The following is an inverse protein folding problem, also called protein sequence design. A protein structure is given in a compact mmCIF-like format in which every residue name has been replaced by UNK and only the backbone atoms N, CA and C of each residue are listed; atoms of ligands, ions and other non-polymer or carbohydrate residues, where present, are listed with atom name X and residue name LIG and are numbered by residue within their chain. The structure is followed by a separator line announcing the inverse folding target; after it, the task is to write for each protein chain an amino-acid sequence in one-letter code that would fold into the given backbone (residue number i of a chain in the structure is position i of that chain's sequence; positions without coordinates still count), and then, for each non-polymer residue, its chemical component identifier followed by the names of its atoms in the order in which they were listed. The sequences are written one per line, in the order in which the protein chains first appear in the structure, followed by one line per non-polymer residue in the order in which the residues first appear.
data_IF_944218549387
#
_entry.id   IF_944218549387
#
_cell.length_a   1.000
_cell.length_b   1.000
_cell.length_c   1.000
_cell.angle_alpha   90.00
_cell.angle_beta   90.00
_cell.angle_gamma   90.00
#
_symmetry.space_group_name_H-M   'P 1'
#
loop_
_entity.id
_entity.type
_entity.pdbx_description
1 polymer ?
#
# COMPACT_ATOMS: atom_id res chain seq x y z
N UNK A 1 28.22 8.39 -4.45
CA UNK A 1 27.46 8.15 -3.62
C UNK A 1 26.60 6.30 -4.93
N UNK A 2 26.36 5.41 -4.00
CA UNK A 2 25.89 4.49 -4.23
C UNK A 2 24.33 4.13 -4.72
N UNK A 3 23.91 3.48 -5.67
CA UNK A 3 22.76 3.57 -6.26
C UNK A 3 21.82 3.08 -4.56
N UNK A 4 22.27 2.39 -3.81
CA UNK A 4 21.29 1.57 -2.34
C UNK A 4 21.88 2.84 -1.34
N UNK A 5 22.54 3.89 -1.42
CA UNK A 5 22.51 4.96 -0.55
C UNK A 5 21.19 6.03 -1.42
N UNK A 6 21.00 6.17 -2.55
CA UNK A 6 20.00 6.51 -3.13
C UNK A 6 18.74 5.97 -3.09
N UNK A 7 18.43 4.65 -3.23
CA UNK A 7 17.08 4.23 -2.47
C UNK A 7 16.90 4.04 -1.28
N UNK A 8 17.88 4.17 -0.46
CA UNK A 8 17.89 4.84 1.49
C UNK A 8 17.17 5.74 0.88
N UNK A 9 18.10 7.29 0.82
CA UNK A 9 17.58 8.49 0.95
C UNK A 9 16.30 8.65 0.70
N UNK A 10 15.88 8.21 -0.97
CA UNK A 10 14.47 8.50 -1.10
C UNK A 10 13.39 7.25 0.01
N UNK A 11 13.85 6.64 0.72
CA UNK A 11 12.91 5.54 1.24
C UNK A 11 12.39 6.42 2.93
N UNK A 12 13.78 6.94 3.05
CA UNK A 12 13.79 8.26 4.09
C UNK A 12 12.71 9.32 4.25
N UNK A 13 12.89 9.93 2.95
CA UNK A 13 11.90 10.68 2.60
C UNK A 13 10.39 10.46 2.82
N UNK A 14 10.15 9.17 2.56
CA UNK A 14 8.90 8.41 2.23
C UNK A 14 8.50 8.24 3.61
N UNK A 15 9.56 7.26 4.43
CA UNK A 15 9.53 7.42 6.34
C UNK A 15 9.25 8.16 6.79
N UNK A 16 9.74 9.51 6.66
CA UNK A 16 9.38 10.40 7.44
C UNK A 16 8.01 11.32 7.22
N UNK A 17 7.96 11.12 6.04
CA UNK A 17 5.94 11.39 5.27
C UNK A 17 4.97 10.55 6.27
N UNK A 18 5.56 9.45 6.78
CA UNK A 18 4.76 8.30 7.18
C UNK A 18 4.33 8.39 8.89
N UNK A 19 5.44 8.39 9.32
CA UNK A 19 5.99 9.20 10.43
C UNK A 19 5.11 10.60 10.64
N UNK A 20 5.11 11.67 10.28
CA UNK A 20 4.46 12.71 9.90
C UNK A 20 2.93 12.48 10.38
N UNK A 21 2.37 11.87 9.24
CA UNK A 21 0.77 11.37 8.83
C UNK A 21 0.23 10.53 10.24
N UNK A 22 1.05 10.25 10.73
CA UNK A 22 1.01 9.48 11.85
C UNK A 22 0.85 10.43 13.10
N UNK A 23 1.25 11.49 12.86
CA UNK A 23 1.00 12.18 14.34
C UNK A 23 2.65 13.02 14.71
N UNK A 24 3.49 11.79 14.28
CA UNK A 24 4.95 12.25 14.78
C UNK A 24 5.55 12.86 13.91
N UNK A 25 5.40 14.41 15.07
CA UNK A 25 6.08 15.47 13.97
C UNK A 25 7.84 15.79 14.23
N UNK A 26 7.89 15.34 15.33
CA UNK A 26 9.62 15.71 15.45
C UNK A 26 10.43 14.04 15.76
N UNK A 27 11.25 13.48 15.35
CA UNK A 27 12.44 12.41 15.44
C UNK A 27 13.83 12.94 15.61
N UNK A 28 14.54 12.08 16.49
CA UNK A 28 16.00 12.13 16.55
C UNK A 28 16.20 11.50 14.69
N UNK A 29 16.89 11.52 14.52
CA UNK A 29 17.60 11.20 13.29
C UNK A 29 17.75 9.46 12.92
N UNK A 30 18.58 9.36 14.26
CA UNK A 30 18.72 7.91 14.30
C UNK A 30 17.22 6.77 14.34
N UNK A 31 16.13 7.33 14.79
CA UNK A 31 15.29 6.99 15.04
C UNK A 31 14.56 6.66 13.44
N UNK A 32 14.48 8.17 12.87
CA UNK A 32 14.36 8.14 11.22
C UNK A 32 14.90 6.82 10.65
N UNK A 33 16.21 6.67 10.65
CA UNK A 33 16.94 5.94 10.36
C UNK A 33 16.59 4.25 10.35
N UNK A 34 16.77 4.54 11.43
CA UNK A 34 15.86 2.64 12.13
C UNK A 34 14.54 2.45 11.80
N UNK A 35 13.18 3.51 11.74
CA UNK A 35 12.48 3.39 11.10
C UNK A 35 12.42 3.31 9.56
N UNK A 36 13.16 3.69 8.52
CA UNK A 36 13.36 3.61 7.57
C UNK A 36 14.29 2.26 6.93
N UNK A 37 15.27 1.66 7.75
CA UNK A 37 15.37 0.33 7.99
C UNK A 37 14.46 -0.80 7.85
N UNK A 38 13.42 -0.41 8.76
CA UNK A 38 12.64 -1.62 9.12
C UNK A 38 11.93 -1.54 8.17
N UNK A 39 11.28 -0.19 7.59
CA UNK A 39 10.42 0.07 6.02
C UNK A 39 11.39 -1.12 4.90
N UNK A 40 12.46 -0.96 4.59
CA UNK A 40 13.07 -1.03 3.91
C UNK A 40 13.14 -2.86 3.88
N UNK A 41 13.53 -3.74 4.75
CA UNK A 41 13.30 -4.53 5.32
C UNK A 41 12.00 -5.66 5.26
N UNK A 42 11.02 -4.60 5.31
CA UNK A 42 9.64 -5.36 5.20
C UNK A 42 8.91 -5.04 3.48
N UNK A 43 9.56 -4.31 3.22
CA UNK A 43 9.22 -4.31 1.66
C UNK A 43 9.80 -4.75 1.25
N UNK A 44 11.52 -5.18 1.26
CA UNK A 44 12.01 -6.59 0.50
C UNK A 44 11.08 -7.70 1.09
N UNK A 45 10.90 -8.27 2.44
CA UNK A 45 10.38 -9.21 2.92
C UNK A 45 9.24 -9.30 1.75
N UNK A 46 7.92 -8.48 1.77
CA UNK A 46 6.86 -8.39 0.97
C UNK A 46 7.09 -8.60 -0.27
N UNK A 47 7.90 -8.07 -0.81
CA UNK A 47 8.40 -8.54 -1.97
C UNK A 47 8.93 -9.88 -2.76
N UNK A 48 9.53 -10.42 -1.65
CA UNK A 48 10.37 -11.65 -1.65
C UNK A 48 8.95 -12.89 -1.68
N UNK A 49 8.32 -12.52 -0.34
CA UNK A 49 7.04 -13.55 -0.66
C UNK A 49 5.91 -13.54 -1.47
N UNK A 50 5.83 -12.59 -2.06
CA UNK A 50 4.85 -12.22 -3.17
C UNK A 50 5.57 -12.94 -4.66
N UNK A 51 6.91 -12.99 -4.99
CA UNK A 51 7.71 -13.88 -5.71
C UNK A 51 7.39 -15.19 -5.62
N UNK A 52 7.58 -15.53 -4.34
CA UNK A 52 7.64 -17.02 -4.04
C UNK A 52 6.13 -17.68 -4.11
N UNK A 53 5.35 -17.06 -4.10
CA UNK A 53 3.47 -17.26 -3.93
C UNK A 53 3.60 -17.20 -5.76
N UNK A 54 4.10 -16.24 -6.36
CA UNK A 54 3.74 -16.53 -8.28
C UNK A 54 4.55 -17.99 -7.99
N UNK A 55 6.04 -18.25 -7.81
CA UNK A 55 6.53 -19.30 -7.91
C UNK A 55 6.00 -20.57 -7.72
N UNK A 56 5.08 -20.60 -7.12
CA UNK A 56 4.62 -21.89 -6.25
C UNK A 56 3.12 -22.07 -7.14
N UNK A 57 2.86 -20.71 -7.67
CA UNK A 57 1.54 -21.26 -8.70
C UNK A 57 2.45 -21.41 -10.45
N UNK A 58 3.55 -21.60 -10.30
CA UNK A 58 4.31 -21.64 -11.98
C UNK A 58 4.13 -20.47 -12.79
N UNK A 59 4.18 -19.19 -12.15
CA UNK A 59 4.56 -17.90 -12.83
C UNK A 59 5.46 -17.54 -12.40
N UNK A 60 6.38 -16.43 -13.65
CA UNK A 60 7.14 -15.84 -13.09
C UNK A 60 6.60 -14.50 -12.96
N UNK A 61 5.46 -14.06 -13.39
CA UNK A 61 4.77 -12.36 -13.15
C UNK A 61 4.15 -12.48 -12.18
N UNK A 62 4.07 -11.91 -11.06
CA UNK A 62 3.03 -11.76 -9.75
C UNK A 62 2.17 -11.11 -10.30
N UNK A 63 0.97 -11.29 -9.73
CA UNK A 63 -0.32 -10.82 -10.24
C UNK A 63 -0.91 -10.20 -8.50
N UNK A 64 -2.08 -9.42 -8.69
CA UNK A 64 -2.36 -8.77 -7.42
C UNK A 64 -2.73 -9.88 -6.16
N UNK A 65 -3.18 -11.18 -7.01
CA UNK A 65 -3.71 -12.28 -5.70
C UNK A 65 -2.32 -12.85 -5.25
N UNK A 66 -1.07 -12.67 -5.40
CA UNK A 66 0.00 -13.63 -5.03
C UNK A 66 0.46 -12.35 -4.16
N UNK A 67 0.30 -11.08 -4.40
CA UNK A 67 0.18 -9.80 -3.43
C UNK A 67 -0.44 -10.16 -2.01
N UNK A 68 -1.75 -10.25 -2.46
CA UNK A 68 -2.65 -11.14 -1.43
C UNK A 68 -2.18 -11.85 -0.44
N UNK A 69 -1.95 -13.08 -1.05
CA UNK A 69 -1.42 -14.24 -0.56
C UNK A 69 -0.21 -13.85 0.59
N UNK A 70 0.69 -12.79 -0.14
CA UNK A 70 2.07 -12.64 0.57
C UNK A 70 1.49 -11.92 1.98
N UNK A 71 0.33 -10.87 1.79
CA UNK A 71 -0.30 -9.82 2.82
C UNK A 71 -0.94 -10.70 4.17
N UNK A 72 -1.04 -11.73 3.47
CA UNK A 72 -2.16 -12.98 4.73
C UNK A 72 -0.68 -13.42 5.26
N UNK A 73 -0.01 -13.77 4.26
CA UNK A 73 0.99 -14.84 5.18
C UNK A 73 2.22 -13.89 6.07
N UNK A 74 2.30 -12.89 5.61
CA UNK A 74 3.09 -11.76 6.71
C UNK A 74 2.40 -11.48 7.64
N UNK A 75 0.85 -11.92 7.95
CA UNK A 75 0.02 -11.62 8.75
C UNK A 75 -1.03 -9.98 8.48
N UNK A 76 -0.62 -8.96 8.15
CA UNK A 76 -0.96 -8.14 7.83
C UNK A 76 -2.49 -7.98 7.49
N UNK A 77 -3.43 -9.35 7.11
CA UNK A 77 -4.54 -8.57 6.10
C UNK A 77 -5.70 -10.02 7.18
N UNK A 78 -4.63 -11.06 7.31
CA UNK A 78 -5.36 -12.10 8.15
C UNK A 78 -4.01 -12.24 9.72
N UNK A 79 -4.74 -12.17 11.20
CA UNK A 79 -3.58 -12.69 11.85
C UNK A 79 -3.57 -13.68 11.59
N UNK A 80 -1.91 -14.40 12.15
CA UNK A 80 -1.22 -15.07 12.34
C UNK A 80 -1.86 -16.41 13.09
N UNK A 81 -2.56 -16.82 13.16
CA UNK A 81 -2.83 -17.64 14.64
C UNK A 81 -3.21 -19.07 13.89
N UNK A 82 -2.48 -19.77 15.14
CA UNK A 82 -2.86 -21.17 14.82
C UNK A 82 -3.76 -22.18 14.51
N UNK A 83 -5.51 -21.23 15.44
CA UNK A 83 -6.29 -21.61 15.52
C UNK A 83 -7.09 -21.15 14.45
N UNK A 84 -6.56 -19.91 13.72
CA UNK A 84 -8.00 -19.77 12.38
C UNK A 84 -7.83 -21.32 11.51
N UNK A 85 -9.55 -20.94 11.62
CA UNK A 85 -9.71 -22.12 9.84
C UNK A 85 -9.37 -21.14 9.17
N UNK A 86 -8.45 -21.95 7.96
CA UNK A 86 -8.38 -21.68 6.93
C UNK A 86 -9.27 -21.22 6.09
N UNK A 87 -10.45 -22.23 6.02
CA UNK A 87 -11.67 -22.40 5.58
C UNK A 87 -13.16 -20.83 6.10
N UNK A 88 -12.86 -20.11 7.31
CA UNK A 88 -12.73 -18.89 7.75
C UNK A 88 -13.06 -17.94 6.89
N UNK A 89 -14.13 -17.17 6.58
CA UNK A 89 -14.31 -16.29 5.29
C UNK A 89 -14.03 -15.01 6.37
N UNK A 90 -12.86 -15.59 7.31
CA UNK A 90 -12.52 -13.59 7.93
C UNK A 90 -12.37 -12.69 7.33
N UNK A 91 -13.13 -11.74 7.46
CA UNK A 91 -12.62 -10.89 6.50
C UNK A 91 -12.53 -9.46 7.36
N UNK A 92 -12.00 -9.35 8.19
CA UNK A 92 -12.12 -8.42 9.63
C UNK A 92 -10.70 -7.53 9.18
N UNK A 93 -9.53 -8.23 8.96
CA UNK A 93 -8.37 -7.31 8.69
C UNK A 93 -8.35 -6.79 7.52
N UNK A 94 -9.10 -7.26 5.93
CA UNK A 94 -9.20 -6.70 5.00
C UNK A 94 -10.14 -5.25 5.22
N UNK A 95 -11.08 -5.76 5.85
CA UNK A 95 -12.23 -4.36 6.30
C UNK A 95 -11.51 -3.61 7.02
N UNK A 96 -10.70 -3.45 8.07
CA UNK A 96 -9.63 -2.42 8.69
C UNK A 96 -8.64 -2.18 7.90
N UNK A 97 -8.16 -2.94 6.75
CA UNK A 97 -7.25 -2.05 5.95
C UNK A 97 -7.95 -1.37 4.85
N UNK A 98 -9.08 -1.39 5.00
CA UNK A 98 -9.87 -0.81 3.13
C UNK A 98 -10.31 0.52 4.27
N UNK A 99 -11.06 0.10 5.69
CA UNK A 99 -11.41 1.67 6.27
C UNK A 99 -10.28 2.26 6.74
N UNK A 100 -9.21 1.97 6.77
CA UNK A 100 -7.88 2.46 6.66
C UNK A 100 -7.21 3.72 5.58
N UNK A 101 -7.72 2.61 4.30
CA UNK A 101 -7.45 3.34 3.15
C UNK A 101 -8.15 4.59 3.03
N UNK A 102 -9.51 4.38 3.33
CA UNK A 102 -10.33 5.30 3.31
C UNK A 102 -10.71 6.31 4.37
N UNK A 103 -10.35 5.87 4.99
CA UNK A 103 -9.92 6.72 6.69
C UNK A 103 -9.50 8.66 6.09
N UNK A 104 -9.31 9.03 7.51
CA UNK A 104 -8.64 10.06 8.06
C UNK A 104 -6.74 10.14 7.68
N UNK A 105 -6.41 9.00 8.50
CA UNK A 105 -5.47 8.59 8.08
C UNK A 105 -4.84 8.53 6.64
N UNK A 106 -5.16 8.08 5.58
CA UNK A 106 -4.84 7.82 4.44
C UNK A 106 -4.86 9.27 3.26
N UNK A 107 -6.09 10.52 3.61
CA UNK A 107 -5.93 11.95 3.75
C UNK A 107 -4.57 12.45 4.36
N UNK A 108 -4.77 12.25 5.24
CA UNK A 108 -3.21 13.15 6.12
C UNK A 108 -2.13 12.17 5.50
N UNK A 109 -1.76 11.27 4.88
CA UNK A 109 -0.58 11.04 4.29
C UNK A 109 -0.30 11.47 2.89
N UNK A 110 -1.72 11.31 2.00
CA UNK A 110 -1.60 12.31 0.59
C UNK A 110 -1.64 13.84 1.09
N UNK A 111 -2.11 14.47 2.19
CA UNK A 111 -2.09 16.09 2.59
C UNK A 111 -0.21 16.09 2.97
N UNK A 112 0.61 15.41 3.80
CA UNK A 112 1.78 15.73 3.72
C UNK A 112 2.58 15.47 2.86
N UNK A 113 2.10 14.23 1.84
CA UNK A 113 3.45 14.22 0.56
C UNK A 113 2.73 15.00 -0.34
N UNK A 114 1.85 15.86 -0.33
CA UNK A 114 1.77 17.04 -0.94
C UNK A 114 0.73 17.19 -1.78
N UNK A 115 0.24 15.62 -2.12
CA UNK A 115 -1.00 15.64 -3.30
C UNK A 115 -2.44 16.38 -3.18
N UNK A 116 -2.89 16.86 -1.42
CA UNK A 116 -3.57 17.53 -1.24
C UNK A 116 -3.70 18.88 -1.79
N UNK A 117 -2.78 19.71 -2.16
CA UNK A 117 -2.61 20.72 -3.23
C UNK A 117 -3.61 21.06 -4.28
N UNK A 118 -3.35 19.68 -5.15
CA UNK A 118 -3.58 19.11 -6.30
C UNK A 118 -5.18 19.62 -6.15
N UNK A 119 -5.90 18.87 -5.38
CA UNK A 119 -7.12 18.90 -5.24
C UNK A 119 -7.87 20.33 -5.42
N UNK A 120 -7.21 21.40 -4.38
CA UNK A 120 -7.74 22.02 -4.18
C UNK A 120 -7.08 23.34 -5.40
N UNK A 121 -6.67 22.88 -6.25
CA UNK A 121 -5.86 23.92 -7.61
C UNK A 121 -6.61 22.98 -8.57
N UNK A 122 -8.00 22.53 -8.82
CA UNK A 122 -8.37 22.09 -9.81
C UNK A 122 -8.03 21.14 -10.07
N UNK A 123 -7.65 19.86 -9.73
CA UNK A 123 -6.99 18.81 -10.31
C UNK A 123 -8.15 17.99 -10.18
N UNK A 124 -8.44 17.46 -11.66
CA UNK A 124 -10.11 16.73 -11.67
C UNK A 124 -10.01 15.87 -10.49
N UNK A 125 -10.97 15.60 -9.61
CA UNK A 125 -10.66 14.48 -8.91
C UNK A 125 -10.75 12.92 -9.31
N UNK A 126 -10.38 12.09 -8.78
CA UNK A 126 -9.91 10.57 -8.84
C UNK A 126 -11.05 10.01 -9.50
N UNK A 127 -12.30 10.83 -8.28
CA UNK A 127 -13.46 9.98 -8.83
C UNK A 127 -14.39 10.29 -9.89
N UNK A 128 -14.10 11.22 -10.81
CA UNK A 128 -14.75 11.95 -11.81
C UNK A 128 -14.04 10.83 -12.69
N UNK A 129 -13.10 10.64 -12.96
CA UNK A 129 -12.12 9.38 -14.17
C UNK A 129 -12.64 8.14 -13.71
N UNK A 130 -13.30 7.75 -12.94
CA UNK A 130 -13.87 6.42 -12.82
C UNK A 130 -15.34 6.46 -13.05
N UNK A 131 -16.23 7.46 -13.44
CA UNK A 131 -17.11 7.95 -13.61
C UNK A 131 -17.15 7.75 -14.90
N UNK A 132 -16.20 8.65 -15.66
CA UNK A 132 -16.18 8.63 -17.17
C UNK A 132 -15.93 7.25 -17.71
N UNK A 133 -15.03 6.53 -17.19
CA UNK A 133 -14.66 5.32 -17.88
C UNK A 133 -15.33 4.74 -17.57
N UNK A 134 -16.48 4.26 -16.44
CA UNK A 134 -17.61 3.12 -16.59
C UNK A 134 -18.53 3.93 -17.36
N UNK A 135 -19.00 4.67 -17.66
CA UNK A 135 -19.61 5.61 -19.05
C UNK A 135 -19.07 4.94 -20.70
N UNK A 136 -17.96 5.52 -20.60
CA UNK A 136 -17.23 4.84 -21.94
C UNK A 136 -17.50 3.33 -22.06
N UNK A 137 -17.37 2.35 -21.12
CA UNK A 137 -16.89 1.04 -21.22
C UNK A 137 -18.78 0.19 -21.43
N UNK A 138 -19.86 1.41 -21.12
CA UNK A 138 -21.00 0.67 -21.00
C UNK A 138 -21.67 1.48 -22.42
N UNK A 139 -21.01 2.19 -23.26
CA UNK A 139 -21.40 2.65 -24.51
C UNK A 139 -20.46 1.95 -25.79
N UNK A 140 -19.81 1.20 -25.09
CA UNK A 140 -19.05 -0.02 -26.17
C UNK A 140 -19.74 -1.47 -25.91
N UNK A 141 -20.24 -1.67 -25.05
CA UNK A 141 -21.33 -2.22 -24.54
C UNK A 141 -22.12 -2.39 -25.58
N UNK A 142 -23.24 -1.60 -25.56
CA UNK A 142 -24.13 -1.21 -26.36
C UNK A 142 -24.53 -1.45 -27.76
N UNK A 143 -23.25 -1.09 -28.41
CA UNK A 143 -22.88 -1.10 -29.93
C UNK A 143 -22.55 -2.19 -30.50
N UNK A 144 -22.66 -3.78 -29.63
CA UNK A 144 -22.26 -4.60 -29.92
C UNK A 144 -24.15 -5.44 -30.21
#
# INVERSE_FOLDING_TARGET
MSDADLFFSLLRISAAQILRAAGLTTAKPSVLDAFTDILRRYLILLGTTTRDMAELNNRIEPDISDVRKALEHVGLIRPINVFSDPEDGDTRGVEAFVEWFRGGQEREMRRVAGFAVEEAMGGVPAQTKNEEWLGMVRKVGEKR
#
